data_IF_094542223829
#
_entry.id   IF_094542223829
#
_cell.length_a   1.000
_cell.length_b   1.000
_cell.length_c   1.000
_cell.angle_alpha   90.00
_cell.angle_beta   90.00
_cell.angle_gamma   90.00
#
_symmetry.space_group_name_H-M   'P 1'
#
loop_
_entity.id
_entity.type
_entity.pdbx_description
1 polymer ?
#
# COMPACT_ATOMS: atom_id res chain seq x y z
N UNK A 1 -14.08 -17.09 -29.07
CA UNK A 1 -13.18 -16.22 -28.22
C UNK A 1 -13.11 -17.30 -27.02
N UNK A 2 -11.90 -17.76 -26.43
CA UNK A 2 -11.86 -18.17 -25.24
C UNK A 2 -12.33 -17.54 -23.92
N UNK A 3 -13.02 -18.04 -23.17
CA UNK A 3 -13.42 -17.36 -22.05
C UNK A 3 -12.63 -16.47 -20.81
N UNK A 4 -11.58 -16.77 -21.19
CA UNK A 4 -10.37 -16.61 -20.36
C UNK A 4 -10.29 -14.89 -21.25
N UNK A 5 -10.38 -15.00 -22.16
CA UNK A 5 -9.85 -13.11 -22.75
C UNK A 5 -11.08 -12.17 -22.31
N UNK A 6 -12.49 -12.72 -21.70
CA UNK A 6 -13.68 -12.11 -21.37
C UNK A 6 -13.33 -11.88 -19.86
N UNK A 7 -12.42 -12.21 -19.21
CA UNK A 7 -12.53 -12.24 -17.96
C UNK A 7 -10.98 -11.28 -17.53
N UNK A 8 -11.48 -10.34 -16.65
CA UNK A 8 -10.72 -8.84 -16.11
C UNK A 8 -9.19 -9.55 -15.96
N UNK A 9 -9.19 -10.93 -15.28
CA UNK A 9 -7.50 -11.09 -15.46
C UNK A 9 -7.12 -11.36 -16.43
N UNK A 10 -7.79 -11.78 -17.22
CA UNK A 10 -7.15 -12.30 -18.60
C UNK A 10 -6.92 -11.12 -19.76
N UNK A 11 -7.79 -10.17 -19.65
CA UNK A 11 -7.55 -8.78 -20.10
C UNK A 11 -6.09 -7.71 -19.17
N UNK A 12 -6.30 -8.38 -18.38
CA UNK A 12 -4.72 -7.26 -17.40
C UNK A 12 -3.49 -8.21 -17.64
N UNK A 13 -3.58 -9.16 -17.68
CA UNK A 13 -2.63 -10.26 -18.42
C UNK A 13 -2.15 -9.88 -19.82
N UNK A 14 -3.06 -9.93 -20.54
CA UNK A 14 -2.92 -9.70 -22.28
C UNK A 14 -2.56 -8.22 -22.01
N UNK A 15 -3.14 -7.10 -21.28
CA UNK A 15 -2.69 -5.69 -21.29
C UNK A 15 -1.23 -5.77 -20.70
N UNK A 16 -0.48 -6.37 -20.02
CA UNK A 16 0.36 -6.26 -19.30
C UNK A 16 1.61 -7.07 -20.65
N UNK A 17 1.39 -8.12 -20.94
CA UNK A 17 1.91 -8.71 -22.24
C UNK A 17 2.09 -7.61 -23.34
N UNK A 18 1.19 -7.04 -23.73
CA UNK A 18 0.97 -6.08 -24.76
C UNK A 18 2.31 -4.88 -24.55
N UNK A 19 1.97 -4.14 -23.44
CA UNK A 19 2.84 -3.16 -22.47
C UNK A 19 3.97 -3.54 -23.00
N UNK A 20 4.43 -4.44 -22.55
CA UNK A 20 5.87 -5.07 -22.62
C UNK A 20 6.71 -5.36 -23.88
N UNK A 21 5.94 -6.16 -24.63
CA UNK A 21 6.36 -6.02 -26.26
C UNK A 21 6.23 -4.89 -26.78
N UNK A 22 5.15 -3.27 -26.32
CA UNK A 22 5.22 -2.67 -27.41
C UNK A 22 6.80 -1.63 -26.28
N UNK A 23 6.95 -1.83 -25.39
CA UNK A 23 8.15 -0.84 -24.46
C UNK A 23 9.50 -1.26 -25.11
N UNK A 24 9.25 -3.12 -25.51
CA UNK A 24 10.36 -3.27 -26.96
C UNK A 24 10.39 -3.10 -27.98
N UNK A 25 9.67 -2.91 -28.71
CA UNK A 25 9.70 -2.77 -29.70
C UNK A 25 9.39 -1.14 -30.34
N UNK A 26 8.90 -0.47 -29.88
CA UNK A 26 8.50 1.44 -30.03
C UNK A 26 8.71 2.04 -28.89
N UNK A 27 9.92 2.03 -28.05
CA UNK A 27 9.93 2.86 -26.85
C UNK A 27 9.56 4.01 -26.91
N UNK A 28 9.95 4.92 -27.69
CA UNK A 28 9.55 5.94 -27.53
C UNK A 28 8.32 6.58 -27.80
N UNK A 29 7.00 5.40 -27.96
CA UNK A 29 5.85 5.32 -28.30
C UNK A 29 5.13 5.12 -27.24
N UNK A 30 5.73 4.05 -26.30
CA UNK A 30 5.38 3.43 -24.86
C UNK A 30 5.50 4.58 -23.86
N UNK A 31 6.76 5.16 -24.31
CA UNK A 31 7.02 6.18 -23.07
C UNK A 31 5.74 7.76 -23.52
N UNK A 32 5.19 7.66 -24.45
CA UNK A 32 4.38 8.79 -24.41
C UNK A 32 3.09 8.31 -23.83
N UNK A 33 2.90 7.03 -23.67
CA UNK A 33 1.35 6.23 -23.06
C UNK A 33 1.76 6.10 -21.51
N UNK A 34 3.27 6.65 -20.67
CA UNK A 34 3.67 6.60 -19.26
C UNK A 34 1.89 7.11 -18.83
N UNK A 35 1.37 8.75 -19.48
CA UNK A 35 0.43 9.51 -18.64
C UNK A 35 -0.69 8.53 -18.60
N UNK A 36 -1.17 7.67 -19.32
CA UNK A 36 -2.24 6.90 -18.83
C UNK A 36 -1.73 5.91 -17.69
N UNK A 37 -1.08 5.01 -17.70
CA UNK A 37 -0.57 4.53 -16.39
C UNK A 37 -0.67 5.51 -14.93
N UNK A 38 0.27 6.37 -15.26
CA UNK A 38 0.23 7.38 -13.83
C UNK A 38 -1.42 8.08 -13.82
N UNK A 39 -1.57 8.56 -15.04
CA UNK A 39 -3.63 8.48 -14.61
C UNK A 39 -4.05 7.59 -13.61
N UNK A 40 -3.95 6.02 -14.28
CA UNK A 40 -4.90 5.14 -13.53
C UNK A 40 -4.17 5.03 -11.82
N UNK A 41 -2.78 4.88 -11.91
CA UNK A 41 -2.48 4.96 -10.51
C UNK A 41 -2.55 5.91 -9.97
N UNK A 42 -2.93 7.47 -9.85
CA UNK A 42 -3.41 8.46 -9.48
C UNK A 42 -5.32 8.42 -9.06
N UNK A 43 -6.12 7.77 -9.79
CA UNK A 43 -6.89 7.42 -9.55
C UNK A 43 -7.14 6.17 -8.41
N UNK A 44 -6.52 5.20 -8.39
CA UNK A 44 -6.55 4.06 -7.51
C UNK A 44 -6.33 4.92 -6.35
N UNK A 45 -4.71 5.99 -6.13
CA UNK A 45 -4.59 6.41 -4.97
C UNK A 45 -4.91 7.79 -4.20
N UNK A 46 -6.20 8.46 -4.84
CA UNK A 46 -6.84 9.46 -4.70
C UNK A 46 -7.92 9.04 -3.13
N UNK A 47 -8.92 7.38 -4.36
CA UNK A 47 -9.87 6.96 -3.40
C UNK A 47 -9.21 5.64 -1.98
N UNK A 48 -8.00 5.19 -1.85
CA UNK A 48 -7.35 4.23 -1.26
C UNK A 48 -7.68 4.74 0.25
N UNK A 49 -6.99 6.28 0.54
CA UNK A 49 -7.57 6.74 1.96
C UNK A 49 -9.06 6.36 2.56
N UNK A 50 -9.90 7.15 1.92
CA UNK A 50 -11.36 7.05 2.12
C UNK A 50 -11.85 5.40 2.54
N UNK A 51 -11.51 4.69 1.57
CA UNK A 51 -11.23 3.12 1.37
C UNK A 51 -10.95 2.88 2.63
N UNK A 52 -9.57 2.82 3.20
CA UNK A 52 -8.94 2.36 3.99
C UNK A 52 -9.99 2.23 5.19
N UNK A 53 -10.06 3.86 5.38
CA UNK A 53 -11.35 4.12 6.49
C UNK A 53 -12.50 3.40 6.60
N UNK A 54 -13.25 3.25 6.05
CA UNK A 54 -14.56 2.60 5.51
C UNK A 54 -14.61 1.17 6.06
N UNK A 55 -13.58 0.52 5.56
CA UNK A 55 -13.35 -1.09 5.50
C UNK A 55 -12.61 -1.68 6.59
N UNK A 56 -11.87 -0.29 7.36
CA UNK A 56 -11.14 -0.59 8.69
C UNK A 56 -12.01 -0.39 9.92
N UNK A 57 -13.05 0.47 9.16
CA UNK A 57 -14.02 1.09 10.55
C UNK A 57 -15.19 0.04 11.00
N UNK A 58 -15.91 -0.30 9.66
CA UNK A 58 -16.52 -1.54 9.19
C UNK A 58 -16.07 -2.42 9.91
N UNK A 59 -15.14 -3.13 9.93
CA UNK A 59 -14.36 -4.45 10.34
C UNK A 59 -14.41 -4.36 11.75
N UNK A 60 -13.90 -3.40 12.53
CA UNK A 60 -13.65 -3.45 13.82
C UNK A 60 -15.35 -3.56 14.39
N UNK A 61 -16.00 -2.28 14.06
CA UNK A 61 -17.42 -2.06 14.22
C UNK A 61 -18.41 -3.44 14.21
N UNK A 62 -18.62 -4.12 13.27
CA UNK A 62 -19.06 -5.79 12.69
C UNK A 62 -18.66 -6.99 13.81
N UNK A 63 -16.86 -6.70 14.12
CA UNK A 63 -16.90 -7.64 15.20
C UNK A 63 -17.61 -7.89 16.57
N UNK A 64 -17.97 -6.44 17.23
CA UNK A 64 -18.83 -6.71 18.36
C UNK A 64 -18.00 -7.09 19.31
N UNK A 65 -16.41 -7.71 19.30
CA UNK A 65 -16.05 -7.68 20.60
C UNK A 65 -14.76 -7.37 19.89
N UNK A 66 -14.30 -5.87 20.73
CA UNK A 66 -12.99 -5.78 20.68
C UNK A 66 -11.75 -6.28 21.19
N UNK A 67 -11.77 -7.34 22.37
CA UNK A 67 -10.86 -8.36 22.31
C UNK A 67 -10.35 -9.05 21.21
N UNK A 68 -11.25 -9.50 20.62
CA UNK A 68 -11.68 -10.43 19.52
C UNK A 68 -11.14 -9.74 18.45
N UNK A 69 -11.19 -8.20 18.42
CA UNK A 69 -10.33 -7.45 17.21
C UNK A 69 -8.86 -7.14 17.37
N UNK A 70 -8.02 -7.29 18.76
CA UNK A 70 -7.33 -6.51 19.27
C UNK A 70 -6.22 -8.39 19.23
N UNK A 71 -6.89 -9.39 19.29
CA UNK A 71 -6.22 -10.63 18.80
C UNK A 71 -5.87 -11.15 17.56
N UNK A 72 -7.28 -10.41 16.71
CA UNK A 72 -6.74 -10.27 15.18
C UNK A 72 -5.56 -9.80 14.78
N UNK A 73 -5.71 -8.36 15.38
CA UNK A 73 -4.61 -7.61 14.84
C UNK A 73 -3.03 -8.35 15.01
N UNK A 74 -3.12 -8.21 16.52
CA UNK A 74 -1.90 -9.41 16.82
C UNK A 74 -1.59 -10.28 15.90
N UNK A 75 -2.24 -11.08 15.47
CA UNK A 75 -1.81 -12.44 14.76
C UNK A 75 -1.27 -12.41 13.70
N UNK A 76 -2.46 -11.24 12.71
CA UNK A 76 -2.14 -10.64 11.69
C UNK A 76 -0.45 -9.84 11.71
N UNK A 77 -0.16 -8.89 12.45
CA UNK A 77 1.56 -8.71 12.53
C UNK A 77 2.31 -9.53 12.87
N UNK A 78 2.33 -10.75 13.83
CA UNK A 78 2.99 -11.91 13.87
C UNK A 78 3.20 -12.53 12.41
N UNK A 79 2.14 -13.10 11.52
CA UNK A 79 1.57 -13.67 10.38
C UNK A 79 2.54 -12.27 9.23
N UNK A 80 2.15 -11.25 9.51
CA UNK A 80 3.09 -10.32 8.49
C UNK A 80 4.80 -10.26 8.66
N UNK A 81 4.71 -10.26 9.63
CA UNK A 81 6.81 -10.31 10.31
C UNK A 81 7.03 -11.57 9.68
N UNK A 82 6.75 -13.03 10.35
CA UNK A 82 6.79 -14.17 10.23
C UNK A 82 6.90 -14.93 8.41
N UNK A 83 5.63 -13.99 7.72
CA UNK A 83 5.95 -13.76 5.96
C UNK A 83 6.86 -12.88 5.41
N UNK A 84 7.14 -11.45 5.43
CA UNK A 84 7.99 -11.07 5.20
C UNK A 84 9.53 -11.33 5.79
N UNK A 85 10.00 -11.77 6.57
CA UNK A 85 11.04 -12.39 7.38
C UNK A 85 11.20 -13.58 6.18
N UNK A 86 10.62 -14.66 5.92
CA UNK A 86 10.84 -15.74 5.11
C UNK A 86 10.92 -14.72 3.94
N UNK A 87 10.34 -14.13 3.14
CA UNK A 87 10.29 -13.27 1.96
C UNK A 87 11.74 -12.92 1.81
N UNK A 88 12.09 -11.74 2.36
CA UNK A 88 14.01 -11.71 2.45
C UNK A 88 14.95 -12.62 2.75
N UNK A 89 14.65 -13.49 3.83
CA UNK A 89 15.41 -14.69 3.57
C UNK A 89 15.57 -15.42 2.52
N UNK A 90 14.29 -15.58 1.53
CA UNK A 90 14.50 -15.59 -0.08
C UNK A 90 14.93 -15.09 -1.16
N UNK A 91 14.94 -13.77 -1.24
CA UNK A 91 14.90 -13.28 -1.83
C UNK A 91 16.86 -13.07 -1.75
N UNK A 92 17.12 -12.91 -0.61
CA UNK A 92 18.46 -12.96 0.01
C UNK A 92 19.47 -14.18 -0.43
N UNK A 93 19.19 -15.01 -0.21
CA UNK A 93 19.44 -16.43 -0.64
C UNK A 93 19.48 -16.58 -2.19
N UNK A 94 18.43 -16.35 -3.20
CA UNK A 94 18.44 -16.28 -4.44
C UNK A 94 19.38 -15.15 -4.92
N UNK A 95 19.45 -13.97 -4.16
CA UNK A 95 20.50 -12.86 -4.65
C UNK A 95 22.14 -13.42 -4.76
N UNK A 96 22.35 -14.20 -3.57
CA UNK A 96 23.12 -15.23 -3.45
C UNK A 96 23.66 -16.06 -3.99
N UNK A 97 22.52 -16.76 -4.75
CA UNK A 97 22.70 -17.83 -5.61
C UNK A 97 22.87 -17.31 -7.40
N UNK A 98 21.90 -16.76 -7.64
CA UNK A 98 21.74 -15.75 -9.17
C UNK A 98 22.72 -15.14 -9.33
N UNK A 99 23.45 -14.32 -8.15
CA UNK A 99 24.51 -12.95 -7.88
C UNK A 99 24.42 -12.27 -9.47
N UNK A 100 23.29 -11.64 -9.11
CA UNK A 100 22.69 -10.65 -10.38
C UNK A 100 23.73 -9.09 -10.28
N UNK A 101 24.56 -9.18 -11.30
CA UNK A 101 25.51 -7.67 -10.78
C UNK A 101 26.58 -8.26 -11.27
N UNK A 102 27.07 -9.81 -11.54
CA UNK A 102 28.23 -10.23 -11.79
C UNK A 102 28.47 -9.95 -13.18
N UNK A 103 29.28 -9.42 -14.05
CA UNK A 103 29.65 -8.93 -15.26
C UNK A 103 29.56 -7.64 -15.81
N UNK A 104 28.54 -6.89 -14.50
CA UNK A 104 28.32 -5.37 -15.11
C UNK A 104 29.81 -4.12 -14.72
N UNK A 105 30.48 -4.71 -14.76
CA UNK A 105 31.81 -4.02 -15.21
C UNK A 105 31.54 -2.68 -14.41
N UNK A 106 31.01 -2.43 -13.10
CA UNK A 106 30.11 -1.24 -12.85
C UNK A 106 32.21 -0.99 -11.73
N UNK A 107 32.34 0.01 -12.03
CA UNK A 107 33.58 1.14 -11.42
C UNK A 107 33.08 1.64 -10.78
N UNK A 108 32.97 1.55 -8.83
CA UNK A 108 32.56 2.15 -8.08
C UNK A 108 32.82 3.91 -8.12
N UNK A 109 34.71 4.08 -8.51
CA UNK A 109 34.89 5.14 -8.24
C UNK A 109 35.11 5.72 -9.60
N UNK A 110 33.75 5.42 -10.35
CA UNK A 110 32.82 6.76 -11.96
C UNK A 110 31.88 6.78 -11.36
N UNK A 111 31.49 6.34 -10.23
CA UNK A 111 29.69 6.49 -9.76
C UNK A 111 29.95 8.60 -8.96
N UNK A 112 28.68 8.95 -9.69
CA UNK A 112 28.62 10.32 -9.23
C UNK A 112 28.31 10.49 -8.08
N UNK A 113 29.22 10.55 -6.87
CA UNK A 113 28.83 10.91 -5.60
C UNK A 113 27.70 11.64 -5.32
N UNK A 114 27.19 12.48 -5.91
CA UNK A 114 25.79 13.15 -5.56
C UNK A 114 25.06 12.60 -6.32
N UNK A 115 25.19 11.42 -7.08
CA UNK A 115 23.87 10.39 -7.58
C UNK A 115 24.09 9.78 -6.07
N UNK A 116 24.69 9.17 -4.94
CA UNK A 116 24.67 8.32 -4.22
C UNK A 116 23.83 9.42 -2.94
N UNK A 117 24.49 10.53 -2.61
CA UNK A 117 24.03 11.61 -1.79
C UNK A 117 22.93 11.45 -1.41
N UNK A 118 21.34 11.23 -2.27
CA UNK A 118 20.25 10.70 -1.86
C UNK A 118 20.14 10.01 -1.15
N UNK A 119 20.92 8.84 -1.08
CA UNK A 119 20.46 7.25 -0.08
C UNK A 119 21.47 7.46 0.90
N UNK A 120 22.16 8.43 0.74
CA UNK A 120 22.59 8.34 2.01
C UNK A 120 22.26 9.12 2.86
N UNK A 121 21.44 10.46 2.68
CA UNK A 121 20.45 11.20 2.99
C UNK A 121 19.32 10.12 3.79
N UNK A 122 18.58 9.33 2.86
CA UNK A 122 17.55 8.03 3.17
C UNK A 122 18.03 7.48 4.12
N UNK A 123 19.62 6.55 4.02
CA UNK A 123 19.85 6.03 5.42
C UNK A 123 20.10 6.10 6.64
N UNK A 124 20.50 7.74 6.53
CA UNK A 124 20.70 8.64 7.89
C UNK A 124 19.19 9.07 8.75
N UNK A 125 18.42 9.53 7.79
CA UNK A 125 17.11 9.52 7.99
C UNK A 125 15.99 8.13 8.87
N UNK A 126 16.87 7.19 8.01
CA UNK A 126 16.18 6.18 8.68
C UNK A 126 17.01 5.45 9.84
N UNK A 127 18.26 5.64 10.35
CA UNK A 127 19.18 5.58 11.23
C UNK A 127 18.88 6.50 12.36
N UNK A 128 18.52 8.02 11.99
CA UNK A 128 18.23 8.63 13.21
C UNK A 128 17.28 8.93 14.09
N UNK A 129 16.15 8.29 13.18
CA UNK A 129 14.67 8.32 14.32
C UNK A 129 14.13 7.53 15.16
N UNK A 130 14.91 6.20 15.30
CA UNK A 130 14.63 4.95 15.80
C UNK A 130 12.78 4.94 15.79
N UNK A 131 12.71 3.95 16.48
CA UNK A 131 11.26 3.31 16.92
C UNK A 131 10.33 4.29 17.18
N UNK A 132 10.72 5.60 18.55
CA UNK A 132 9.83 6.47 18.63
C UNK A 132 9.10 7.70 17.61
N UNK A 133 10.11 8.14 16.43
CA UNK A 133 9.91 9.07 15.91
C UNK A 133 9.08 8.64 14.73
N UNK A 134 9.59 7.05 14.89
CA UNK A 134 8.53 6.26 13.85
C UNK A 134 6.92 6.09 14.79
N UNK A 135 6.73 6.31 15.89
CA UNK A 135 5.40 6.34 16.14
C UNK A 135 4.97 7.35 16.36
N UNK A 136 5.56 8.36 17.02
CA UNK A 136 5.31 10.36 16.53
C UNK A 136 4.87 10.42 15.17
N UNK A 137 5.37 10.27 14.26
CA UNK A 137 5.33 10.15 12.36
C UNK A 137 3.37 9.78 12.49
N UNK A 138 2.98 8.13 13.05
CA UNK A 138 2.01 7.72 13.41
C UNK A 138 0.37 8.61 13.54
N UNK A 139 0.56 9.40 14.62
CA UNK A 139 0.10 10.58 14.89
C UNK A 139 -0.44 11.64 14.38
N UNK A 140 -1.37 11.96 13.21
CA UNK A 140 -1.57 12.94 12.32
C UNK A 140 -1.41 14.28 13.67
N UNK A 141 -1.39 15.46 12.80
CA UNK A 141 -1.17 16.70 13.71
C UNK A 141 -2.40 17.25 13.25
N UNK A 142 -3.48 16.45 12.47
CA UNK A 142 -5.15 16.53 12.38
C UNK A 142 -5.65 15.81 11.63
N UNK A 143 -6.84 14.83 11.62
CA UNK A 143 -7.45 13.85 10.95
C UNK A 143 -7.37 14.50 9.21
N UNK A 144 -8.02 15.40 9.36
CA UNK A 144 -8.04 16.08 7.52
C UNK A 144 -6.76 15.82 7.18
N UNK A 145 -5.62 15.97 7.59
CA UNK A 145 -4.35 16.37 7.29
C UNK A 145 -3.69 14.99 6.77
N UNK A 146 -4.54 13.84 7.81
CA UNK A 146 -3.96 12.57 6.70
C UNK A 146 -4.64 11.81 5.85
N UNK A 147 -5.88 12.16 5.61
CA UNK A 147 -6.45 12.11 4.45
C UNK A 147 -6.42 13.06 3.13
N UNK A 148 -5.67 14.46 3.08
CA UNK A 148 -5.24 15.14 2.67
C UNK A 148 -3.60 14.67 1.88
N UNK A 149 -2.90 14.18 2.86
CA UNK A 149 -1.47 14.02 2.15
C UNK A 149 -1.96 12.63 2.02
N UNK A 150 -2.91 11.55 2.18
CA UNK A 150 -3.02 10.57 1.61
C UNK A 150 -2.18 9.23 2.33
N UNK A 151 -1.93 9.77 3.58
CA UNK A 151 -0.61 9.20 4.76
C UNK A 151 -1.74 7.84 5.07
N UNK A 152 -1.68 6.66 4.53
CA UNK A 152 -2.39 5.25 5.13
C UNK A 152 -2.38 4.84 6.10
N UNK A 153 -1.09 5.20 6.52
CA UNK A 153 -0.87 4.79 7.95
C UNK A 153 -1.28 5.58 8.85
N UNK A 154 -1.32 6.75 8.77
CA UNK A 154 -2.13 7.92 10.15
C UNK A 154 -3.64 7.70 9.89
N UNK A 155 -4.09 7.26 8.22
CA UNK A 155 -5.94 6.99 8.38
C UNK A 155 -5.93 6.02 8.95
N UNK A 156 -5.53 4.68 8.77
CA UNK A 156 -5.57 3.73 9.44
C UNK A 156 -5.53 3.60 11.03
N UNK A 157 -4.43 4.58 11.70
CA UNK A 157 -4.36 4.83 12.94
C UNK A 157 -6.01 5.04 13.58
N UNK A 158 -6.55 6.32 12.72
CA UNK A 158 -7.59 6.99 12.88
C UNK A 158 -9.24 6.31 13.01
N UNK A 159 -8.91 5.47 12.10
CA UNK A 159 -9.74 4.25 11.73
C UNK A 159 -10.46 3.07 12.50
N UNK A 160 -8.82 2.57 13.22
CA UNK A 160 -8.82 1.99 14.31
C UNK A 160 -9.68 2.04 15.70
N UNK A 161 -8.87 3.56 15.99
CA UNK A 161 -9.98 4.26 16.93
C UNK A 161 -11.21 4.57 16.91
N UNK A 162 -11.32 5.15 15.72
CA UNK A 162 -13.01 5.71 15.44
C UNK A 162 -13.69 4.32 15.68
N UNK A 163 -13.31 3.00 14.54
CA UNK A 163 -14.19 1.84 14.94
C UNK A 163 -13.93 1.46 16.46
N UNK A 164 -13.33 1.64 17.15
CA UNK A 164 -13.58 0.84 18.45
C UNK A 164 -14.13 1.83 19.81
N UNK A 165 -14.21 3.13 19.15
CA UNK A 165 -15.32 4.24 19.76
C UNK A 165 -16.82 4.10 20.13
N UNK A 166 -16.69 3.63 17.95
CA UNK A 166 -18.34 3.09 17.68
C UNK A 166 -18.68 1.90 18.00
N UNK A 167 -17.79 0.95 18.21
CA UNK A 167 -18.03 -0.53 18.73
C UNK A 167 -18.63 -0.27 20.68
N UNK A 168 -18.02 0.57 21.25
CA UNK A 168 -17.84 1.42 22.38
C UNK A 168 -19.64 1.87 22.83
N UNK A 169 -19.88 2.35 21.57
CA UNK A 169 -20.84 3.97 21.56
C UNK A 169 -22.07 2.87 21.51
N UNK A 170 -21.81 1.72 21.00
CA UNK A 170 -23.15 0.60 20.91
C UNK A 170 -24.47 0.91 20.07
N UNK A 171 -25.60 1.15 20.44
CA UNK A 171 -27.07 1.37 19.32
C UNK A 171 -26.65 2.75 19.03
N UNK A 172 -26.23 3.99 19.84
CA UNK A 172 -26.33 5.06 19.53
C UNK A 172 -25.46 5.60 18.19
N UNK A 173 -24.70 4.43 17.96
CA UNK A 173 -23.41 4.39 17.19
C UNK A 173 -23.89 4.17 15.61
N UNK A 174 -25.12 3.26 15.58
CA UNK A 174 -25.66 2.25 14.39
C UNK A 174 -26.01 3.35 13.24
N UNK A 175 -26.43 4.63 13.00
CA UNK A 175 -26.63 5.31 11.93
C UNK A 175 -25.27 5.65 11.51
N UNK A 176 -24.50 6.04 12.06
CA UNK A 176 -23.13 6.05 11.35
C UNK A 176 -22.21 4.78 11.02
N UNK A 177 -22.44 3.70 11.62
CA UNK A 177 -21.86 2.79 10.93
C UNK A 177 -22.85 2.53 9.88
N UNK A 178 -24.10 2.35 9.34
CA UNK A 178 -24.54 1.76 8.59
C UNK A 178 -23.97 2.97 7.38
N UNK A 179 -23.92 4.29 7.61
CA UNK A 179 -23.35 5.18 7.04
C UNK A 179 -21.67 5.26 6.35
N UNK A 180 -21.14 4.54 6.90
CA UNK A 180 -19.41 4.11 6.59
C UNK A 180 -19.70 2.39 5.87
N UNK A 181 -20.71 1.61 6.07
CA UNK A 181 -21.12 0.34 5.03
C UNK A 181 -21.51 1.24 3.74
N UNK A 182 -22.54 1.78 3.49
CA UNK A 182 -23.21 2.56 2.36
C UNK A 182 -21.83 3.20 1.69
N UNK A 183 -21.43 3.92 2.19
CA UNK A 183 -20.08 5.14 1.54
C UNK A 183 -19.17 4.22 1.30
N UNK A 184 -18.52 2.61 1.71
CA UNK A 184 -17.81 1.67 1.34
C UNK A 184 -18.27 0.79 -0.02
N UNK A 185 -19.68 0.53 0.07
CA UNK A 185 -19.95 -0.10 -1.41
C UNK A 185 -20.18 0.93 -2.47
N UNK A 186 -20.29 2.29 -2.01
CA UNK A 186 -20.37 3.33 -2.88
C UNK A 186 -18.49 3.02 -3.41
N UNK A 187 -17.58 3.30 -2.41
CA UNK A 187 -16.54 3.32 -2.99
C UNK A 187 -15.75 2.44 -3.80
N UNK A 188 -16.18 1.02 -3.49
CA UNK A 188 -16.03 -0.19 -4.11
C UNK A 188 -16.60 -0.34 -5.61
N UNK A 189 -18.35 0.80 -5.67
CA UNK A 189 -18.83 0.78 -6.81
C UNK A 189 -17.74 1.24 -7.85
N UNK A 190 -16.83 2.58 -7.67
CA UNK A 190 -16.09 3.31 -8.38
C UNK A 190 -14.99 2.31 -8.83
N UNK A 191 -14.57 1.70 -7.79
CA UNK A 191 -13.01 0.72 -8.04
C UNK A 191 -13.09 0.21 -9.09
N UNK A 192 -14.50 -0.83 -9.24
CA UNK A 192 -14.81 -2.30 -9.86
C UNK A 192 -15.81 -1.98 -10.93
#
# INVERSE_FOLDING_TARGET
>A
MPKFLRSLFGQVVLALVLGVLLGLLWPETAVKLKPLGDAFIKLIKMIIPVLVFCVVVHGIAGAGDLKRVGRVGVKALVYFEVVTAVALALGLALGYLFQPGVGMNVDPTTLDAKAMSAYADNASKLTGGGTVEFLLKLIPTTVVAAFATGDVLQVLLFAVLFGCALALVGEKGRAVAGLIDELSLVLFKIMG
#
